data_IF_045010019046
#
_entry.id   IF_045010019046
#
_cell.length_a   1.000
_cell.length_b   1.000
_cell.length_c   1.000
_cell.angle_alpha   90.00
_cell.angle_beta   90.00
_cell.angle_gamma   90.00
#
_symmetry.space_group_name_H-M   'P 1'
#
loop_
_entity.id
_entity.type
_entity.pdbx_description
1 polymer ?
#
# COMPACT_ATOMS: atom_id res chain seq x y z
N UNK A 1 -23.68 -22.30 -4.50
CA UNK A 1 -22.62 -21.47 -4.93
C UNK A 1 -21.61 -22.20 -6.04
N UNK A 2 -20.58 -22.63 -5.77
CA UNK A 2 -20.22 -23.48 -6.73
C UNK A 2 -21.00 -24.69 -7.80
N UNK A 3 -21.51 -25.32 -7.75
CA UNK A 3 -22.10 -26.28 -8.19
C UNK A 3 -22.42 -26.42 -9.80
N UNK A 4 -22.43 -24.95 -10.27
CA UNK A 4 -22.83 -25.12 -11.73
C UNK A 4 -21.58 -24.37 -12.42
N UNK A 5 -20.80 -23.57 -11.91
CA UNK A 5 -19.47 -23.04 -12.16
C UNK A 5 -18.12 -23.91 -12.85
N UNK A 6 -18.10 -23.61 -14.40
CA UNK A 6 -16.60 -24.40 -14.96
C UNK A 6 -15.44 -24.01 -14.22
N UNK A 7 -14.46 -24.72 -13.18
CA UNK A 7 -13.08 -24.23 -13.06
C UNK A 7 -12.75 -23.23 -13.47
N UNK A 8 -12.51 -22.36 -12.55
CA UNK A 8 -12.20 -20.80 -13.31
C UNK A 8 -11.03 -19.89 -12.25
N UNK A 9 -9.49 -20.36 -12.50
CA UNK A 9 -8.48 -19.60 -11.87
C UNK A 9 -8.97 -18.45 -11.67
N UNK A 10 -9.33 -17.35 -12.66
CA UNK A 10 -9.35 -16.08 -12.14
C UNK A 10 -10.70 -16.02 -10.85
N UNK A 11 -11.45 -16.54 -11.23
CA UNK A 11 -12.79 -16.33 -10.29
C UNK A 11 -12.71 -17.00 -8.73
N UNK A 12 -11.16 -17.99 -8.72
CA UNK A 12 -11.28 -18.55 -7.62
C UNK A 12 -10.20 -17.75 -7.08
N UNK A 13 -8.92 -17.16 -7.97
CA UNK A 13 -8.14 -16.28 -7.10
C UNK A 13 -9.03 -15.20 -6.59
N UNK A 14 -9.93 -14.19 -7.10
CA UNK A 14 -10.71 -13.36 -6.83
C UNK A 14 -11.63 -14.16 -5.40
N UNK A 15 -11.61 -14.85 -5.13
CA UNK A 15 -12.25 -15.78 -3.56
C UNK A 15 -10.87 -15.56 -2.92
N UNK A 16 -9.65 -16.31 -3.00
CA UNK A 16 -8.42 -15.83 -2.00
C UNK A 16 -8.43 -14.47 -2.06
N UNK A 17 -8.51 -13.66 -2.98
CA UNK A 17 -8.29 -12.26 -2.32
C UNK A 17 -9.09 -11.88 -1.77
N UNK A 18 -10.61 -12.00 -1.73
CA UNK A 18 -11.68 -11.32 -0.95
C UNK A 18 -11.60 -12.33 0.14
N UNK A 19 -11.30 -13.14 0.83
CA UNK A 19 -11.17 -14.16 1.81
C UNK A 19 -10.03 -13.43 2.50
N UNK A 20 -8.63 -13.15 1.88
CA UNK A 20 -7.54 -12.59 2.22
C UNK A 20 -8.12 -10.92 2.85
N UNK A 21 -8.08 -10.34 2.71
CA UNK A 21 -8.22 -8.60 2.48
C UNK A 21 -9.68 -8.83 3.83
N UNK A 22 -10.47 -10.14 4.14
CA UNK A 22 -11.16 -10.06 5.08
C UNK A 22 -10.43 -10.68 6.11
N UNK A 23 -9.16 -10.76 6.28
CA UNK A 23 -8.66 -11.66 7.37
C UNK A 23 -8.76 -13.34 7.69
N UNK A 24 -9.99 -13.84 6.46
CA UNK A 24 -10.26 -15.08 6.61
C UNK A 24 -8.91 -15.64 5.77
N UNK A 25 -7.62 -16.17 6.75
CA UNK A 25 -6.96 -16.87 5.67
C UNK A 25 -6.82 -18.12 5.66
N UNK A 26 -7.61 -19.09 6.71
CA UNK A 26 -7.68 -20.18 6.29
C UNK A 26 -8.72 -20.52 5.20
N UNK A 27 -9.95 -20.02 4.88
CA UNK A 27 -10.84 -19.89 3.82
C UNK A 27 -10.52 -19.52 2.63
N UNK A 28 -9.29 -18.57 2.34
CA UNK A 28 -8.54 -18.32 1.11
C UNK A 28 -7.23 -19.30 1.05
N UNK A 29 -6.84 -20.33 2.07
CA UNK A 29 -6.15 -21.29 1.76
C UNK A 29 -7.08 -22.21 1.38
N UNK A 30 -8.23 -22.96 1.99
CA UNK A 30 -9.18 -23.60 1.28
C UNK A 30 -9.13 -23.39 -0.05
N UNK A 31 -9.58 -22.25 -0.82
CA UNK A 31 -9.94 -21.68 -2.17
C UNK A 31 -8.71 -21.44 -2.74
N UNK A 32 -7.71 -21.66 -2.49
CA UNK A 32 -6.39 -21.42 -3.15
C UNK A 32 -6.31 -23.14 -3.60
N UNK A 33 -5.89 -24.00 -2.62
CA UNK A 33 -5.69 -25.67 -2.62
C UNK A 33 -6.66 -26.27 -3.73
N UNK A 34 -8.16 -25.60 -3.85
CA UNK A 34 -9.01 -25.86 -4.72
C UNK A 34 -8.55 -25.65 -6.27
N UNK A 35 -8.03 -24.38 -6.48
CA UNK A 35 -7.40 -24.47 -7.77
C UNK A 35 -6.49 -25.31 -8.46
N UNK A 36 -7.12 -26.30 -9.34
CA UNK A 36 -6.69 -26.81 -10.46
C UNK A 36 -5.64 -26.67 -10.99
N UNK A 37 -5.00 -25.98 -11.38
CA UNK A 37 -4.02 -24.72 -12.40
C UNK A 37 -3.86 -23.32 -11.54
N UNK A 38 -2.53 -23.52 -10.34
CA UNK A 38 -2.38 -22.43 -9.85
C UNK A 38 -1.32 -21.58 -10.86
N UNK A 39 -1.96 -20.33 -10.87
CA UNK A 39 -0.73 -19.29 -11.99
C UNK A 39 0.14 -18.22 -10.70
N UNK A 40 1.03 -17.64 -11.53
CA UNK A 40 1.48 -16.51 -10.84
C UNK A 40 0.77 -15.42 -10.04
N UNK A 41 -0.55 -15.11 -10.66
CA UNK A 41 -1.35 -14.57 -10.22
C UNK A 41 -1.98 -15.10 -8.74
N UNK A 42 -2.80 -16.43 -8.65
CA UNK A 42 -2.60 -16.93 -7.45
C UNK A 42 -1.71 -17.29 -6.49
N UNK A 43 -1.21 -17.51 -6.79
CA UNK A 43 0.41 -17.46 -6.09
C UNK A 43 0.79 -16.54 -5.40
N UNK A 44 0.70 -15.67 -6.20
CA UNK A 44 1.25 -13.70 -5.84
C UNK A 44 0.08 -13.34 -4.64
N UNK A 45 -1.08 -13.73 -4.86
CA UNK A 45 -2.74 -13.66 -4.09
C UNK A 45 -2.53 -13.64 -2.45
N UNK A 46 -2.16 -15.49 -2.61
CA UNK A 46 -2.25 -15.57 -1.31
C UNK A 46 -0.89 -15.54 -0.40
N UNK A 47 0.51 -15.30 -1.05
CA UNK A 47 1.67 -14.38 -0.37
C UNK A 47 1.39 -13.10 0.16
N UNK A 48 0.54 -12.40 -0.86
CA UNK A 48 0.37 -11.22 -0.23
C UNK A 48 -0.98 -10.92 0.71
N UNK A 49 -1.83 -11.80 0.84
CA UNK A 49 -2.97 -12.05 1.67
C UNK A 49 -2.16 -12.20 3.07
N UNK A 50 -1.27 -13.79 3.61
CA UNK A 50 -0.33 -13.77 4.63
C UNK A 50 0.42 -12.15 4.85
N UNK A 51 1.07 -11.72 4.08
CA UNK A 51 2.15 -10.49 4.21
C UNK A 51 0.79 -9.58 4.80
N UNK A 52 -0.12 -9.10 4.53
CA UNK A 52 -0.62 -8.43 4.79
C UNK A 52 -1.41 -8.14 6.27
N UNK A 53 -1.39 -9.65 6.54
CA UNK A 53 -1.83 -10.23 8.12
C UNK A 53 -0.89 -10.53 9.01
N UNK A 54 0.39 -9.61 8.57
CA UNK A 54 1.69 -9.99 9.24
C UNK A 54 2.04 -11.44 9.82
N UNK A 55 1.88 -12.59 8.70
CA UNK A 55 2.29 -14.07 8.99
C UNK A 55 3.22 -14.00 7.23
N UNK A 56 3.79 -13.01 7.52
CA UNK A 56 5.62 -13.32 6.71
C UNK A 56 5.98 -14.67 6.51
N UNK A 57 6.32 -15.54 7.73
CA UNK A 57 6.70 -16.90 7.47
C UNK A 57 5.90 -17.70 6.60
N UNK A 58 4.74 -17.50 6.63
CA UNK A 58 4.07 -18.47 6.09
C UNK A 58 3.73 -17.93 4.80
N UNK A 59 3.91 -16.68 4.60
CA UNK A 59 3.94 -16.22 3.10
C UNK A 59 5.30 -16.65 2.41
N UNK A 60 6.28 -17.03 3.19
CA UNK A 60 7.93 -16.99 2.56
C UNK A 60 7.80 -18.48 2.64
N UNK A 61 6.69 -19.74 3.45
CA UNK A 61 7.06 -21.20 2.62
C UNK A 61 6.15 -21.40 1.71
N UNK A 62 4.98 -20.30 1.55
CA UNK A 62 3.93 -20.20 0.36
C UNK A 62 5.23 -20.06 -0.55
N UNK A 63 6.48 -18.86 -0.75
CA UNK A 63 6.95 -18.65 -1.80
C UNK A 63 7.65 -19.63 -2.21
N UNK A 64 8.52 -20.41 -0.93
CA UNK A 64 9.42 -21.38 -1.14
C UNK A 64 8.48 -22.40 -1.69
N UNK A 65 7.22 -23.25 -1.75
CA UNK A 65 6.43 -24.34 -2.36
C UNK A 65 6.38 -23.39 -3.76
N UNK A 66 5.83 -22.25 -4.15
CA UNK A 66 6.07 -21.81 -5.60
C UNK A 66 7.43 -22.54 -6.23
N UNK A 67 8.61 -22.05 -5.68
CA UNK A 67 9.38 -22.19 -6.19
C UNK A 67 9.99 -24.41 -6.60
N UNK A 68 9.15 -24.67 -5.43
CA UNK A 68 9.63 -26.26 -5.52
C UNK A 68 8.29 -26.93 -6.79
N UNK A 69 7.78 -25.88 -6.91
CA UNK A 69 6.75 -26.48 -8.20
C UNK A 69 7.38 -25.99 -9.44
N UNK A 70 8.68 -25.78 -9.60
CA UNK A 70 8.98 -25.60 -10.75
C UNK A 70 8.71 -24.42 -11.53
N UNK A 71 8.30 -23.33 -10.75
CA UNK A 71 7.80 -22.07 -11.59
C UNK A 71 8.90 -21.56 -11.16
N UNK A 72 9.05 -20.21 -12.22
CA UNK A 72 10.42 -19.50 -11.54
C UNK A 72 9.56 -17.95 -11.32
N UNK A 73 9.56 -17.49 -10.26
CA UNK A 73 9.10 -16.40 -9.84
C UNK A 73 9.35 -15.12 -10.97
N UNK A 74 7.82 -14.61 -11.56
CA UNK A 74 7.95 -13.03 -12.21
C UNK A 74 8.01 -11.79 -11.23
N UNK A 75 7.47 -10.67 -11.80
CA UNK A 75 7.48 -9.51 -11.40
C UNK A 75 6.27 -9.68 -10.49
N UNK A 76 5.27 -10.07 -10.46
CA UNK A 76 4.04 -10.22 -9.48
C UNK A 76 4.51 -11.07 -8.71
N UNK A 77 5.19 -12.24 -8.56
CA UNK A 77 5.44 -12.86 -7.18
C UNK A 77 6.04 -12.25 -6.49
N UNK A 78 7.62 -11.57 -6.97
CA UNK A 78 8.28 -10.77 -6.40
C UNK A 78 7.57 -9.29 -5.69
N UNK A 79 7.15 -8.66 -6.40
CA UNK A 79 6.49 -7.77 -5.56
C UNK A 79 5.40 -8.79 -4.29
N UNK A 80 4.93 -9.26 -4.49
CA UNK A 80 4.10 -10.27 -3.14
C UNK A 80 4.57 -10.48 -2.41
N UNK A 81 6.00 -11.02 -2.64
CA UNK A 81 7.05 -11.65 -1.46
C UNK A 81 7.89 -10.25 -0.77
N UNK A 82 8.22 -9.56 -1.53
CA UNK A 82 8.83 -7.89 -1.20
C UNK A 82 8.37 -7.22 -0.15
N UNK A 83 6.50 -7.36 -0.74
CA UNK A 83 5.49 -6.25 -0.01
C UNK A 83 5.55 -6.84 1.41
N UNK A 84 5.48 -8.83 1.49
CA UNK A 84 4.70 -9.02 2.88
C UNK A 84 6.42 -8.66 3.60
N UNK A 85 7.64 -8.76 3.11
CA UNK A 85 8.70 -8.74 3.99
C UNK A 85 8.68 -7.38 4.18
N UNK A 86 8.42 -6.17 3.96
CA UNK A 86 8.12 -5.00 3.94
C UNK A 86 7.44 -4.57 5.17
N UNK A 87 5.56 -4.98 4.85
CA UNK A 87 5.29 -5.33 6.01
C UNK A 87 5.45 -5.89 7.21
N UNK A 88 6.49 -6.65 7.71
CA UNK A 88 7.17 -7.88 8.65
C UNK A 88 7.92 -6.95 8.91
N UNK A 89 8.72 -5.97 8.61
CA UNK A 89 10.24 -5.54 8.61
C UNK A 89 11.05 -6.82 8.21
N UNK A 90 11.09 -7.53 8.00
CA UNK A 90 12.31 -8.95 7.50
C UNK A 90 12.87 -8.27 6.78
N UNK A 91 13.77 -7.83 7.00
CA UNK A 91 14.61 -6.48 6.18
C UNK A 91 15.79 -7.57 5.88
N UNK A 92 16.68 -8.65 6.00
CA UNK A 92 17.07 -9.52 5.58
C UNK A 92 17.18 -10.14 4.17
N UNK A 93 15.81 -11.15 4.98
CA UNK A 93 15.19 -11.76 3.86
C UNK A 93 14.35 -10.77 2.44
N UNK A 94 14.01 -9.62 2.69
CA UNK A 94 13.43 -8.94 1.80
C UNK A 94 14.58 -8.10 0.98
N UNK A 95 15.88 -8.40 1.78
CA UNK A 95 16.95 -7.43 0.37
C UNK A 95 17.45 -9.07 -0.10
N UNK A 96 17.65 -10.14 -0.03
CA UNK A 96 18.19 -11.25 -0.16
C UNK A 96 17.13 -11.89 -1.58
N UNK A 97 15.82 -11.65 -1.37
CA UNK A 97 14.63 -11.77 -2.63
C UNK A 97 14.85 -10.40 -3.32
N UNK A 98 15.22 -9.15 -3.65
CA UNK A 98 15.53 -8.57 -4.13
C UNK A 98 16.65 -8.34 -4.92
N UNK A 99 17.73 -9.17 -4.17
CA UNK A 99 18.89 -9.54 -4.69
C UNK A 99 19.12 -10.60 -5.47
N UNK A 100 18.09 -11.88 -5.38
CA UNK A 100 17.92 -12.52 -5.98
C UNK A 100 17.09 -13.15 -7.75
N UNK A 101 16.30 -11.52 -7.49
CA UNK A 101 15.81 -11.28 -8.79
C UNK A 101 16.82 -11.15 -10.04
N UNK A 102 17.55 -10.48 -10.07
CA UNK A 102 18.76 -10.16 -11.31
C UNK A 102 19.77 -11.52 -11.19
N UNK A 103 20.02 -11.65 -9.98
CA UNK A 103 21.37 -12.79 -9.58
C UNK A 103 20.86 -14.32 -10.07
N UNK A 104 19.93 -14.48 -9.97
CA UNK A 104 19.28 -15.98 -9.94
C UNK A 104 18.05 -16.45 -10.76
N UNK A 105 17.23 -15.19 -11.49
CA UNK A 105 15.96 -15.68 -11.92
C UNK A 105 16.15 -14.45 -13.37
N UNK A 106 17.26 -13.35 -13.15
CA UNK A 106 17.35 -12.42 -14.30
C UNK A 106 15.95 -11.82 -15.25
N UNK A 107 15.32 -11.77 -13.54
CA UNK A 107 14.27 -10.52 -13.32
C UNK A 107 14.69 -9.29 -12.96
N UNK A 108 14.50 -8.19 -14.00
CA UNK A 108 14.87 -7.12 -13.86
C UNK A 108 14.43 -6.18 -13.03
N UNK A 109 14.84 -5.40 -11.52
CA UNK A 109 13.43 -4.65 -10.66
C UNK A 109 12.74 -3.67 -11.34
N UNK A 110 11.69 -3.60 -11.81
CA UNK A 110 10.60 -2.09 -11.54
C UNK A 110 10.74 -1.52 -10.38
N UNK A 111 9.62 -0.54 -11.04
CA UNK A 111 9.57 0.91 -10.24
C UNK A 111 9.36 0.64 -8.63
N UNK A 112 7.89 -0.72 -8.91
CA UNK A 112 7.43 -0.94 -7.40
C UNK A 112 8.21 -2.22 -6.58
N UNK A 113 9.52 -2.99 -7.48
CA UNK A 113 10.13 -3.53 -6.26
C UNK A 113 11.06 -2.70 -5.43
N UNK A 114 11.41 -1.65 -6.40
CA UNK A 114 12.23 -0.43 -6.03
C UNK A 114 11.78 0.21 -4.84
N UNK A 115 10.34 0.51 -5.16
CA UNK A 115 9.34 1.14 -3.84
C UNK A 115 9.36 0.06 -2.26
N UNK A 116 9.35 -0.72 -2.87
CA UNK A 116 8.98 -1.91 -1.60
C UNK A 116 10.68 -2.10 -0.83
N UNK A 117 11.65 -1.54 -1.73
CA UNK A 117 12.79 -1.90 -0.58
C UNK A 117 13.36 -0.54 0.40
N UNK A 118 12.43 0.11 -0.69
CA UNK A 118 12.45 1.67 0.06
C UNK A 118 11.94 1.24 1.41
N UNK A 119 10.51 1.04 1.59
CA UNK A 119 9.22 0.85 2.18
C UNK A 119 9.79 0.04 3.14
N UNK A 120 10.31 -1.07 2.90
CA UNK A 120 11.06 -2.32 3.78
C UNK A 120 11.95 -1.12 4.86
N UNK A 121 13.24 -0.87 4.57
CA UNK A 121 14.26 0.15 4.75
C UNK A 121 13.66 1.24 5.91
N UNK A 122 12.90 1.98 5.08
CA UNK A 122 12.35 2.70 5.93
C UNK A 122 11.68 2.20 7.59
N UNK A 123 11.06 1.19 7.24
CA UNK A 123 9.60 1.15 8.17
C UNK A 123 11.04 0.04 9.36
N UNK A 124 12.24 -0.37 8.84
CA UNK A 124 13.31 -0.44 9.86
C UNK A 124 14.04 0.20 10.03
N UNK A 125 13.64 1.61 10.50
CA UNK A 125 14.73 2.96 10.70
C UNK A 125 15.69 2.78 10.11
N UNK A 126 16.04 2.33 8.92
CA UNK A 126 17.25 2.63 8.03
C UNK A 126 16.84 3.81 6.85
N UNK A 127 16.66 5.08 7.62
CA UNK A 127 16.02 6.00 6.72
C UNK A 127 17.52 6.70 5.67
N UNK A 128 18.44 6.69 6.14
CA UNK A 128 19.92 7.18 5.70
C UNK A 128 20.46 6.21 4.44
N UNK A 129 20.00 4.49 4.58
CA UNK A 129 20.07 3.83 3.40
C UNK A 129 19.40 3.80 2.64
N UNK A 130 18.03 4.18 2.46
CA UNK A 130 16.54 4.31 2.25
C UNK A 130 16.57 5.19 1.23
N UNK A 131 17.29 6.02 1.83
CA UNK A 131 17.31 7.41 0.89
C UNK A 131 18.66 7.81 -0.01
N UNK A 132 19.68 7.13 0.34
CA UNK A 132 20.64 6.66 -0.46
C UNK A 132 20.55 5.59 -1.61
N UNK A 133 19.79 4.67 -1.41
CA UNK A 133 19.69 3.58 -2.07
C UNK A 133 18.67 4.44 -3.24
N UNK A 134 17.06 5.20 -2.91
CA UNK A 134 16.50 6.14 -3.92
C UNK A 134 17.34 6.71 -5.03
N UNK A 135 18.57 7.73 -3.86
CA UNK A 135 19.17 8.33 -5.32
C UNK A 135 19.65 7.65 -5.70
N UNK A 136 20.27 6.36 -5.84
CA UNK A 136 21.50 5.76 -6.50
C UNK A 136 20.05 4.54 -7.82
N UNK A 137 18.81 4.29 -7.32
CA UNK A 137 18.20 3.79 -8.39
C UNK A 137 17.15 4.59 -9.26
N UNK A 138 16.39 5.81 -8.62
CA UNK A 138 15.50 6.69 -8.97
C UNK A 138 16.06 7.78 -9.95
N UNK A 139 16.22 7.42 -11.36
CA UNK A 139 16.43 8.12 -11.83
C UNK A 139 15.72 9.69 -12.71
N UNK A 140 14.31 9.06 -12.12
CA UNK A 140 12.83 9.62 -12.20
C UNK A 140 12.53 9.84 -10.85
N UNK A 141 11.91 11.00 -10.17
CA UNK A 141 11.79 11.51 -9.14
C UNK A 141 10.50 10.73 -8.99
N UNK A 142 9.90 9.56 -7.93
CA UNK A 142 8.27 9.62 -7.34
C UNK A 142 8.18 9.91 -6.32
N UNK A 143 7.31 10.74 -6.06
CA UNK A 143 6.35 11.41 -5.17
C UNK A 143 6.21 10.60 -4.02
N UNK A 144 5.72 9.37 -4.51
CA UNK A 144 4.78 8.48 -3.86
C UNK A 144 6.34 7.79 -3.00
N UNK A 145 7.51 7.54 -3.67
CA UNK A 145 8.74 6.92 -2.82
C UNK A 145 8.77 7.79 -1.64
N UNK A 146 9.04 9.13 -2.01
CA UNK A 146 9.48 10.57 -1.31
C UNK A 146 8.39 10.47 -0.26
N UNK A 147 7.25 10.41 -0.41
CA UNK A 147 5.99 10.59 0.35
C UNK A 147 6.82 9.26 1.67
N UNK A 148 7.19 8.17 1.46
CA UNK A 148 7.28 6.95 2.15
C UNK A 148 8.59 7.40 2.62
N UNK A 149 9.24 7.93 2.23
CA UNK A 149 10.97 8.09 3.01
C UNK A 149 10.33 9.46 4.01
N UNK A 150 9.60 10.47 3.78
CA UNK A 150 9.42 11.69 4.30
C UNK A 150 8.49 11.32 5.58
N UNK A 151 7.42 10.32 5.62
CA UNK A 151 7.07 10.12 6.56
C UNK A 151 7.64 9.52 8.05
N UNK A 152 8.67 8.24 7.02
CA UNK A 152 9.95 8.15 7.81
C UNK A 152 11.39 8.62 8.56
N UNK A 153 10.97 9.55 7.84
CA UNK A 153 12.01 10.72 8.66
C UNK A 153 11.54 11.40 9.56
N UNK A 154 10.27 11.87 9.74
CA UNK A 154 9.08 12.37 10.86
C UNK A 154 9.28 11.68 12.13
N UNK A 155 9.35 9.92 11.76
CA UNK A 155 9.04 8.77 13.03
C UNK A 155 10.70 9.02 13.65
N UNK A 156 11.90 8.93 12.88
CA UNK A 156 12.90 8.71 13.54
C UNK A 156 14.21 10.29 13.62
N UNK A 157 13.02 11.33 13.14
CA UNK A 157 13.76 12.89 13.89
C UNK A 157 15.31 13.18 12.92
N UNK A 158 15.08 12.62 11.75
CA UNK A 158 15.80 13.28 10.37
C UNK A 158 15.58 14.09 9.92
N UNK A 159 15.95 15.22 10.27
CA UNK A 159 15.91 16.61 10.13
C UNK A 159 16.81 17.20 8.51
N UNK A 160 17.56 16.31 8.03
CA UNK A 160 18.41 16.68 7.21
C UNK A 160 17.94 16.16 5.62
N UNK A 161 17.20 14.60 5.96
CA UNK A 161 17.30 14.40 5.03
C UNK A 161 15.11 15.02 4.20
N UNK A 162 14.57 15.59 5.62
CA UNK A 162 13.21 15.34 5.36
C UNK A 162 13.41 16.89 4.75
N UNK A 163 14.17 18.15 5.08
CA UNK A 163 14.34 19.21 4.21
C UNK A 163 14.57 18.82 2.93
N UNK A 164 15.41 17.68 2.10
CA UNK A 164 16.02 18.16 0.99
C UNK A 164 14.64 16.88 0.32
N UNK A 165 14.13 16.27 0.86
CA UNK A 165 12.42 15.52 0.14
C UNK A 165 11.66 16.51 -0.08
N UNK A 166 11.24 17.29 1.05
CA UNK A 166 10.41 18.77 0.97
C UNK A 166 10.42 19.29 -0.19
N UNK A 167 11.75 19.84 0.00
CA UNK A 167 12.02 21.01 -1.23
C UNK A 167 11.81 19.99 -2.59
N UNK A 168 11.98 18.85 -2.67
CA UNK A 168 12.05 17.92 -4.08
C UNK A 168 10.76 17.40 -4.62
N UNK A 169 9.88 17.25 -3.33
CA UNK A 169 8.39 17.26 -3.66
C UNK A 169 7.46 18.64 -3.74
N UNK A 170 8.38 19.35 -3.41
CA UNK A 170 7.77 20.80 -3.98
C UNK A 170 7.50 21.24 -5.12
N UNK A 171 8.74 20.69 -5.45
CA UNK A 171 9.41 21.20 -7.07
C UNK A 171 8.77 20.35 -8.59
N UNK A 172 7.94 19.36 -7.42
CA UNK A 172 7.72 18.07 -8.38
C UNK A 172 5.69 18.58 -8.81
N UNK A 173 5.63 19.52 -7.80
CA UNK A 173 4.05 20.02 -8.22
C UNK A 173 2.97 18.64 -7.83
N UNK A 174 2.62 17.78 -6.95
CA UNK A 174 2.31 16.61 -6.48
C UNK A 174 0.89 16.88 -7.42
N UNK A 175 0.22 16.08 -8.40
CA UNK A 175 -1.19 16.13 -8.43
C UNK A 175 -2.15 15.70 -7.20
N UNK A 176 -1.84 15.01 -6.15
CA UNK A 176 -2.96 14.58 -5.06
C UNK A 176 -2.60 15.40 -3.73
N UNK A 177 -3.78 16.15 -3.42
CA UNK A 177 -3.70 17.10 -2.35
C UNK A 177 -3.08 16.29 -0.93
N UNK A 178 -3.49 15.01 -1.01
CA UNK A 178 -2.65 14.45 0.35
C UNK A 178 -1.53 14.75 0.30
N UNK A 179 -0.41 14.56 -0.69
CA UNK A 179 1.17 15.06 -0.14
C UNK A 179 1.38 16.79 0.08
N UNK A 180 0.52 17.37 -0.40
CA UNK A 180 0.68 19.00 0.24
C UNK A 180 0.69 18.94 1.69
N UNK A 181 -0.49 17.88 2.10
CA UNK A 181 -1.16 17.85 3.39
C UNK A 181 -0.07 17.53 4.38
N UNK A 182 0.99 16.36 3.81
CA UNK A 182 1.77 15.67 4.20
C UNK A 182 3.21 16.44 4.30
N UNK A 183 2.98 17.12 3.12
CA UNK A 183 4.58 18.38 3.40
C UNK A 183 3.75 19.64 4.32
N UNK A 184 3.02 20.02 4.52
CA UNK A 184 2.55 21.04 5.50
C UNK A 184 2.42 20.22 6.80
N UNK A 185 2.44 18.84 7.22
CA UNK A 185 2.48 18.80 8.69
C UNK A 185 4.11 18.39 9.00
N UNK A 186 4.49 18.03 7.84
CA UNK A 186 6.28 17.83 7.90
C UNK A 186 7.29 19.62 8.24
N UNK A 187 6.43 20.68 7.52
CA UNK A 187 6.84 22.12 7.32
C UNK A 187 6.75 22.30 9.21
N UNK A 188 5.29 21.99 9.19
CA UNK A 188 5.04 22.22 10.62
C UNK A 188 5.57 21.96 11.97
N UNK A 189 6.04 20.86 11.76
CA UNK A 189 6.96 19.70 12.87
C UNK A 189 8.65 20.40 12.59
N UNK A 190 9.09 21.25 11.53
CA UNK A 190 10.08 22.00 11.11
C UNK A 190 9.91 23.42 11.72
N UNK A 191 8.52 23.64 12.53
CA UNK A 191 8.61 25.43 12.63
C UNK A 191 8.59 26.15 11.34
N UNK A 192 8.73 25.60 10.63
CA UNK A 192 8.61 26.49 8.93
C UNK A 192 7.08 26.50 8.39
N UNK A 193 6.71 27.86 9.17
CA UNK A 193 4.85 28.69 9.04
C UNK A 193 4.51 28.93 7.73
N UNK A 194 6.34 29.34 7.42
CA UNK A 194 5.82 30.05 5.56
C UNK A 194 5.85 28.92 4.78
N UNK A 195 6.90 27.96 5.08
CA UNK A 195 6.73 26.75 4.11
C UNK A 195 5.20 25.78 3.98
N UNK A 196 4.68 25.97 5.15
CA UNK A 196 3.05 25.32 5.39
C UNK A 196 2.44 26.24 4.62
N UNK A 197 2.35 27.61 4.81
CA UNK A 197 1.61 28.15 3.95
C UNK A 197 1.57 28.60 2.39
N UNK A 198 3.09 28.05 2.13
CA UNK A 198 3.69 28.31 0.56
C UNK A 198 3.06 26.89 -0.11
N UNK A 199 2.78 25.37 0.63
CA UNK A 199 2.59 24.17 0.72
C UNK A 199 0.84 24.52 0.43
N UNK A 200 -0.20 25.04 1.09
CA UNK A 200 -1.25 25.21 0.81
C UNK A 200 -1.56 26.29 -0.09
N UNK A 201 -1.08 27.28 -0.27
CA UNK A 201 -1.09 28.14 -1.42
C UNK A 201 -0.99 27.42 -2.93
N UNK A 202 0.15 26.38 -2.56
CA UNK A 202 0.43 25.63 -4.44
C UNK A 202 -1.04 24.41 -4.25
N UNK A 203 -1.14 23.96 -3.23
CA UNK A 203 -1.80 23.32 -3.13
C UNK A 203 -3.69 23.55 -4.00
N UNK A 204 -3.78 24.91 -3.75
CA UNK A 204 -4.82 25.70 -4.15
C UNK A 204 -4.77 26.40 -5.38
N UNK A 205 -3.85 26.74 -5.88
CA UNK A 205 -3.67 27.09 -7.26
C UNK A 205 -3.81 26.33 -8.23
N UNK A 206 -3.33 25.01 -7.88
CA UNK A 206 -3.21 23.56 -8.76
C UNK A 206 -4.76 23.27 -8.94
N UNK A 207 -5.89 24.18 -7.88
CA UNK A 207 -7.19 23.34 -7.58
C UNK A 207 -7.77 22.22 -7.01
N UNK A 208 -6.42 21.80 -6.15
CA UNK A 208 -6.22 20.77 -5.53
C UNK A 208 -7.48 20.93 -4.10
N UNK A 209 -8.09 20.10 -3.52
CA UNK A 209 -8.98 19.86 -2.18
C UNK A 209 -8.86 19.00 -1.40
N UNK A 210 -8.71 19.06 -0.59
CA UNK A 210 -8.42 18.38 0.93
C UNK A 210 -10.09 18.25 1.19
N UNK A 211 -10.11 16.34 0.22
CA UNK A 211 -11.16 15.77 0.08
C UNK A 211 -11.47 15.40 2.16
N UNK A 212 -12.58 15.62 2.99
CA UNK A 212 -12.44 15.40 3.61
C UNK A 212 -13.04 13.64 4.12
N UNK A 213 -12.54 13.22 4.95
CA UNK A 213 -13.16 11.36 5.05
C UNK A 213 -14.48 11.13 4.81
N UNK A 214 -15.23 10.00 4.30
CA UNK A 214 -16.24 10.27 4.31
C UNK A 214 -16.52 8.44 4.16
N UNK A 215 -17.96 8.37 4.07
CA UNK A 215 -18.73 6.78 4.06
C UNK A 215 -19.72 7.27 3.48
N UNK A 216 -20.98 6.31 2.56
CA UNK A 216 -21.80 6.58 1.81
C UNK A 216 -22.65 4.59 2.29
N UNK A 217 -23.50 4.80 2.50
CA UNK A 217 -24.49 4.12 2.74
C UNK A 217 -25.73 4.26 1.73
N UNK A 218 -26.24 2.82 1.73
CA UNK A 218 -27.09 2.67 0.32
C UNK A 218 -28.40 2.16 1.16
N UNK A 219 -29.49 2.64 1.32
CA UNK A 219 -30.60 2.28 1.77
C UNK A 219 -31.98 2.68 0.80
N UNK A 220 -32.47 1.38 0.22
CA UNK A 220 -33.88 1.30 -0.47
C UNK A 220 -33.45 2.24 -1.97
N UNK A 221 -31.78 1.31 -2.57
CA UNK A 221 -31.76 2.40 -3.48
C UNK A 221 -31.20 3.73 -3.16
N UNK A 222 -31.35 4.21 -2.15
CA UNK A 222 -30.72 5.85 -2.00
C UNK A 222 -29.74 5.83 -1.36
N UNK A 223 -28.69 6.19 -1.65
CA UNK A 223 -27.05 6.61 -1.40
C UNK A 223 -26.86 7.66 -0.42
N UNK A 224 -26.58 7.69 0.77
CA UNK A 224 -26.34 9.01 1.65
C UNK A 224 -24.93 9.19 2.22
N UNK A 225 -24.50 9.96 1.36
CA UNK A 225 -22.86 10.07 1.87
C UNK A 225 -22.48 11.03 3.14
N UNK A 226 -21.73 10.25 4.50
CA UNK A 226 -21.31 11.02 5.55
C UNK A 226 -20.17 11.27 5.50
N UNK A 227 -19.74 12.74 5.67
CA UNK A 227 -18.18 13.09 5.71
C UNK A 227 -18.04 13.43 6.73
N UNK A 228 -16.37 12.94 7.40
CA UNK A 228 -15.93 13.44 8.70
C UNK A 228 -16.01 14.91 9.24
N UNK A 229 -16.69 15.54 10.31
CA UNK A 229 -16.85 16.62 10.33
C UNK A 229 -18.12 17.40 10.27
N UNK A 230 -19.27 16.54 10.01
CA UNK A 230 -20.40 17.04 9.02
C UNK A 230 -21.23 17.70 10.38
N UNK A 231 -21.42 18.95 10.71
CA UNK A 231 -22.28 19.64 11.48
C UNK A 231 -23.53 19.40 11.15
N UNK A 232 -23.81 19.31 9.59
CA UNK A 232 -25.34 19.99 9.11
C UNK A 232 -25.65 18.21 9.63
N UNK A 233 -26.44 17.98 10.30
CA UNK A 233 -27.67 16.97 10.43
C UNK A 233 -28.95 17.41 9.32
N UNK A 234 -28.70 16.96 8.11
CA UNK A 234 -29.53 16.89 6.96
C UNK A 234 -30.68 15.71 7.95
N UNK A 235 -32.32 16.18 7.25
CA UNK A 235 -32.99 15.35 8.06
C UNK A 235 -32.61 13.73 7.42
N UNK A 236 -32.25 13.83 5.91
CA UNK A 236 -32.26 12.10 5.51
C UNK A 236 -30.90 11.60 6.15
N UNK A 237 -29.91 12.38 6.81
CA UNK A 237 -28.83 11.48 7.87
C UNK A 237 -29.58 10.77 8.87
N UNK A 238 -30.08 11.48 9.48
CA UNK A 238 -30.88 11.03 11.13
C UNK A 238 -31.79 10.06 11.03
N UNK A 239 -32.75 10.31 9.67
CA UNK A 239 -33.84 8.95 9.13
C UNK A 239 -32.93 8.00 8.61
N UNK A 240 -31.87 7.87 8.39
CA UNK A 240 -30.70 6.85 7.56
C UNK A 240 -30.27 5.80 9.47
N UNK A 241 -29.95 6.84 10.28
CA UNK A 241 -29.41 6.77 11.43
C UNK A 241 -30.56 5.76 12.60
N UNK A 242 -31.84 6.54 12.10
CA UNK A 242 -32.35 5.89 12.94
C UNK A 242 -33.22 4.57 12.42
N UNK A 243 -33.06 4.65 11.12
CA UNK A 243 -33.61 3.02 10.38
C UNK A 243 -32.34 2.14 11.32
N UNK A 244 -31.13 2.68 10.66
CA UNK A 244 -29.88 1.21 11.01
C UNK A 244 -30.05 1.44 12.28
N UNK A 245 -30.53 2.04 13.54
CA UNK A 245 -30.61 1.49 15.24
C UNK A 245 -31.59 0.95 15.31
N UNK A 246 -32.82 0.23 14.66
CA UNK A 246 -33.89 -0.70 14.55
C UNK A 246 -33.88 -2.11 14.07
N UNK A 247 -32.63 -2.15 13.25
CA UNK A 247 -31.99 -3.44 12.98
C UNK A 247 -31.23 -4.05 14.05
N UNK A 248 -31.00 -3.82 14.93
CA UNK A 248 -30.21 -3.96 15.98
C UNK A 248 -30.88 -4.17 17.09
#
# INVERSE_FOLDING_TARGET
>A
IRSFIRPCTIVDTALVDMYAKCGYLEAAQRCFDSISRKDFVSWGTLIAGYGFHGKADIALEIYSEFLRSGMEPNHVVFLAVLSSCSHNGMVHRGLEIFSSMGRDFGVEPNHEHLACVVDLLCRAKRVEEAFEFYKDKFTKPSIDVLGIILDACRVNGKTEVEDVICRDMMELKPVNAGHYVRLAHSFAAMKRWDDVSESWNQMRSLGLKKLPGWSKIEVNGRATTFFMNHTSNSVETVSVLKLLSKET
#
